data_IF_947615140786
#
_entry.id   IF_947615140786
#
_cell.length_a   1.000
_cell.length_b   1.000
_cell.length_c   1.000
_cell.angle_alpha   90.00
_cell.angle_beta   90.00
_cell.angle_gamma   90.00
#
_symmetry.space_group_name_H-M   'P 1'
#
loop_
_entity.id
_entity.type
_entity.pdbx_description
1 polymer ?
#
# COMPACT_ATOMS: atom_id res chain seq x y z
N UNK A 1 25.60 -16.79 16.74
CA UNK A 1 24.37 -17.10 16.26
C UNK A 1 22.97 -16.16 16.71
N UNK A 2 22.60 -15.50 16.07
CA UNK A 2 20.83 -14.95 16.46
C UNK A 2 19.65 -16.00 16.06
N UNK A 3 18.71 -16.58 16.71
CA UNK A 3 17.74 -17.25 16.92
C UNK A 3 16.61 -16.05 16.20
N UNK A 4 16.22 -16.49 14.91
CA UNK A 4 15.81 -15.94 13.63
C UNK A 4 14.66 -17.00 14.02
N UNK A 5 13.21 -16.67 14.82
CA UNK A 5 11.86 -17.27 15.04
C UNK A 5 10.75 -17.11 13.72
N UNK A 6 10.71 -17.31 13.22
CA UNK A 6 9.29 -17.49 12.02
C UNK A 6 8.03 -17.64 12.74
N UNK A 7 6.93 -16.54 12.73
CA UNK A 7 5.45 -17.29 12.84
C UNK A 7 4.86 -17.09 11.80
N UNK A 8 3.76 -17.14 11.26
CA UNK A 8 2.53 -17.38 10.69
C UNK A 8 3.01 -15.34 9.68
N UNK A 9 3.60 -15.79 8.69
CA UNK A 9 3.35 -14.32 7.17
C UNK A 9 4.51 -14.21 7.30
N UNK A 10 5.91 -14.14 8.07
CA UNK A 10 6.62 -13.88 7.74
C UNK A 10 7.25 -12.73 8.66
N UNK A 11 7.34 -13.08 10.17
CA UNK A 11 7.31 -11.77 11.31
C UNK A 11 8.62 -12.67 11.79
N UNK A 12 9.72 -11.66 11.93
CA UNK A 12 10.87 -12.13 12.26
C UNK A 12 11.47 -11.50 13.55
N UNK A 13 11.32 -12.08 14.63
CA UNK A 13 11.85 -11.38 16.02
C UNK A 13 13.57 -11.36 15.34
N UNK A 14 14.16 -9.91 16.01
CA UNK A 14 15.39 -9.80 15.80
C UNK A 14 15.55 -9.08 17.77
N UNK A 15 15.90 -10.04 18.17
CA UNK A 15 15.76 -9.59 19.99
C UNK A 15 14.65 -9.17 20.04
N UNK A 16 14.30 -8.24 21.08
CA UNK A 16 13.27 -7.84 22.07
C UNK A 16 12.12 -6.77 20.43
N UNK A 17 12.52 -6.78 20.02
CA UNK A 17 11.82 -5.84 18.78
C UNK A 17 11.18 -6.82 17.98
N UNK A 18 10.10 -6.15 17.72
CA UNK A 18 9.03 -6.70 16.70
C UNK A 18 9.41 -6.57 15.40
N UNK A 19 10.72 -7.12 14.46
CA UNK A 19 10.66 -6.69 13.17
C UNK A 19 9.56 -7.49 12.16
N UNK A 20 8.81 -6.91 11.83
CA UNK A 20 7.70 -7.58 10.41
C UNK A 20 8.71 -7.56 9.04
N UNK A 21 9.14 -8.43 9.21
CA UNK A 21 9.70 -9.25 7.41
C UNK A 21 8.90 -9.58 6.52
N UNK A 22 8.09 -8.20 5.83
CA UNK A 22 6.72 -8.86 4.51
C UNK A 22 8.09 -9.24 3.29
N UNK A 23 7.55 -10.10 2.58
CA UNK A 23 8.01 -10.26 1.22
C UNK A 23 7.38 -8.73 0.55
N UNK A 24 8.23 -8.19 -0.01
CA UNK A 24 7.80 -7.09 -1.02
C UNK A 24 6.46 -7.03 -2.02
N UNK A 25 6.42 -9.12 -2.73
CA UNK A 25 4.64 -8.89 -3.10
C UNK A 25 3.75 -9.08 -1.97
N UNK A 26 4.16 -9.77 -0.76
CA UNK A 26 3.26 -9.25 0.51
C UNK A 26 2.67 -8.01 0.38
N UNK A 27 3.76 -6.96 0.67
CA UNK A 27 3.64 -5.63 0.70
C UNK A 27 2.46 -4.83 -0.50
N UNK A 28 2.50 -5.60 -1.81
CA UNK A 28 2.12 -4.53 -2.63
C UNK A 28 0.81 -5.31 -2.96
N UNK A 29 0.47 -6.65 -2.76
CA UNK A 29 -0.53 -7.43 -2.27
C UNK A 29 -1.65 -6.65 -1.06
N UNK A 30 -1.52 -6.47 -0.02
CA UNK A 30 -2.17 -5.21 1.10
C UNK A 30 -2.38 -3.92 0.83
N UNK A 31 -1.40 -3.04 -0.40
CA UNK A 31 -1.70 -2.20 -0.45
C UNK A 31 -2.88 -2.02 -1.61
N UNK A 32 -2.71 -3.11 -2.77
CA UNK A 32 -4.09 -3.28 -3.19
C UNK A 32 -5.68 -3.46 -2.74
N UNK A 33 -5.18 -4.68 -1.65
CA UNK A 33 -6.49 -4.70 -0.32
C UNK A 33 -6.93 -3.49 0.20
N UNK A 34 -5.68 -2.81 0.19
CA UNK A 34 -6.38 -1.31 1.18
C UNK A 34 -6.72 -0.65 -0.11
N UNK A 35 -6.36 -0.55 -1.28
CA UNK A 35 -6.91 0.47 -2.25
C UNK A 35 -8.42 -0.21 -2.53
N UNK A 36 -8.33 -1.16 -2.58
CA UNK A 36 -9.55 -1.86 -3.58
C UNK A 36 -11.30 -1.26 -2.11
N UNK A 37 -10.73 -1.65 -0.89
CA UNK A 37 -11.56 -2.03 -0.03
C UNK A 37 -12.04 0.27 0.48
N UNK A 38 -13.39 -0.10 1.00
CA UNK A 38 -13.90 1.41 1.21
C UNK A 38 -13.38 1.21 2.99
N UNK A 39 -12.53 2.42 3.52
CA UNK A 39 -12.39 2.40 4.73
C UNK A 39 -13.75 2.02 5.48
N UNK A 40 -13.70 1.64 6.30
CA UNK A 40 -14.78 0.89 7.71
C UNK A 40 -15.87 -0.12 7.05
N UNK A 41 -15.76 -0.66 6.19
CA UNK A 41 -16.63 -1.80 5.11
C UNK A 41 -16.09 -3.07 5.58
N UNK A 42 -14.89 -3.27 6.04
CA UNK A 42 -14.54 -4.39 5.96
C UNK A 42 -14.89 -4.72 7.70
N UNK A 43 -15.74 -5.57 7.86
CA UNK A 43 -16.57 -5.71 9.25
C UNK A 43 -15.28 -6.29 10.07
N UNK A 44 -14.21 -7.18 10.12
CA UNK A 44 -13.18 -7.89 11.03
C UNK A 44 -12.04 -6.74 11.30
N UNK A 45 -11.94 -5.90 10.49
CA UNK A 45 -11.14 -4.80 10.93
C UNK A 45 -11.34 -3.19 9.82
N UNK A 46 -12.07 -2.50 11.31
CA UNK A 46 -12.45 -0.95 10.12
C UNK A 46 -11.67 -0.32 9.79
N UNK A 47 -10.55 -0.38 10.44
CA UNK A 47 -9.23 0.57 9.53
C UNK A 47 -8.64 0.27 8.33
N UNK A 48 -9.39 -1.03 7.78
CA UNK A 48 -8.92 -1.56 6.87
C UNK A 48 -9.51 -0.48 5.74
N UNK A 49 -9.11 -0.44 4.44
CA UNK A 49 -9.33 0.04 3.16
C UNK A 49 -9.23 2.07 2.87
N UNK A 50 -9.47 2.48 2.42
CA UNK A 50 -9.04 3.78 1.47
C UNK A 50 -10.68 4.44 1.72
N UNK A 51 -9.87 5.86 1.29
CA UNK A 51 -11.11 7.10 1.52
C UNK A 51 -10.85 7.90 0.13
N UNK A 52 -10.32 7.23 -0.82
CA UNK A 52 -9.93 7.42 -2.16
C UNK A 52 -11.87 8.10 -2.94
N UNK A 53 -11.66 9.21 -3.16
CA UNK A 53 -13.23 9.87 -3.76
C UNK A 53 -12.91 9.28 -5.45
N UNK A 54 -14.26 9.43 -5.91
CA UNK A 54 -14.59 8.92 -7.20
C UNK A 54 -14.24 10.37 -7.65
N UNK A 55 -13.04 10.95 -8.14
CA UNK A 55 -12.47 12.08 -9.35
C UNK A 55 -11.76 11.36 -10.68
N UNK A 56 -12.07 12.54 -11.02
CA UNK A 56 -11.40 12.33 -12.98
C UNK A 56 -9.98 12.18 -12.58
N UNK A 57 -8.87 12.72 -12.09
CA UNK A 57 -7.50 12.15 -11.43
C UNK A 57 -6.90 12.34 -13.15
N UNK A 58 -7.21 14.01 -13.34
CA UNK A 58 -6.39 14.37 -15.08
C UNK A 58 -6.17 15.46 -14.75
N UNK A 59 -6.17 16.08 -13.59
CA UNK A 59 -5.18 17.39 -13.51
C UNK A 59 -3.77 16.92 -11.99
N UNK A 60 -2.68 17.61 -11.98
CA UNK A 60 -1.62 17.75 -11.32
C UNK A 60 -2.21 17.69 -9.54
N UNK A 61 -3.47 18.08 -9.31
CA UNK A 61 -3.60 18.79 -8.19
C UNK A 61 -4.51 17.39 -7.70
N UNK A 62 -5.23 16.27 -8.54
CA UNK A 62 -5.56 15.61 -8.34
C UNK A 62 -4.99 14.11 -8.35
N UNK A 63 -3.62 14.01 -8.96
CA UNK A 63 -2.87 13.08 -8.88
C UNK A 63 -2.16 13.17 -7.43
N UNK A 64 -1.94 14.40 -6.63
CA UNK A 64 -1.03 14.65 -5.61
C UNK A 64 -2.40 14.35 -4.31
N UNK A 65 -3.78 14.70 -4.64
CA UNK A 65 -4.59 14.41 -3.75
C UNK A 65 -4.64 12.52 -3.69
N UNK A 66 -4.78 11.86 -5.05
CA UNK A 66 -4.72 10.79 -4.87
C UNK A 66 -3.31 10.00 -4.37
N UNK A 67 -2.60 10.36 -4.41
CA UNK A 67 -0.77 9.95 -3.79
C UNK A 67 -1.03 10.28 -2.26
N UNK A 68 -1.57 11.29 -1.96
CA UNK A 68 -2.22 11.31 -0.35
C UNK A 68 -3.16 10.19 0.24
N UNK A 69 -4.09 10.02 -0.69
CA UNK A 69 -5.09 9.07 -0.28
C UNK A 69 -4.07 7.20 -0.18
N UNK A 70 -3.34 7.23 -1.30
CA UNK A 70 -2.70 6.26 -1.64
C UNK A 70 -1.60 5.78 -0.25
N UNK A 71 -1.10 7.32 0.17
CA UNK A 71 -0.49 6.91 1.06
C UNK A 71 -0.54 6.91 2.66
N UNK A 72 -2.29 7.07 2.92
CA UNK A 72 -2.90 6.72 4.29
C UNK A 72 -2.79 5.32 4.27
N UNK A 73 -2.82 4.67 3.00
CA UNK A 73 -2.98 3.27 3.54
C UNK A 73 -1.69 2.47 3.37
N UNK A 74 -0.56 3.31 2.53
CA UNK A 74 0.56 2.32 2.50
C UNK A 74 1.44 2.63 4.43
N UNK A 75 1.31 4.31 4.29
CA UNK A 75 1.65 4.09 5.71
C UNK A 75 1.18 3.40 6.82
N UNK A 76 0.05 2.67 6.87
CA UNK A 76 -0.34 1.47 7.96
C UNK A 76 0.37 0.52 7.85
N UNK A 77 0.57 0.04 6.15
CA UNK A 77 1.30 -1.47 6.36
C UNK A 77 2.52 -1.29 6.31
N UNK A 78 3.48 -0.31 5.95
CA UNK A 78 5.14 -0.53 5.63
C UNK A 78 5.26 0.77 5.69
N UNK A 79 5.40 1.74 7.34
CA UNK A 79 5.45 2.60 7.71
C UNK A 79 6.75 3.78 6.70
N UNK A 80 6.13 4.08 5.76
CA UNK A 80 6.77 4.85 4.47
C UNK A 80 5.83 5.49 3.74
N UNK A 81 6.15 5.59 2.46
CA UNK A 81 5.43 6.83 1.24
C UNK A 81 5.97 5.88 -0.49
N UNK A 82 4.54 6.13 -0.99
CA UNK A 82 4.98 5.94 -2.14
C UNK A 82 4.88 7.18 -3.01
N UNK A 83 5.27 7.02 -4.29
CA UNK A 83 5.13 8.20 -5.23
C UNK A 83 4.06 7.68 -6.28
N UNK A 84 3.27 8.33 -6.49
CA UNK A 84 2.52 7.91 -7.86
C UNK A 84 3.14 8.55 -9.64
N UNK A 85 3.31 7.59 -9.64
CA UNK A 85 4.20 7.63 -11.37
C UNK A 85 2.91 8.12 -12.36
N UNK A 86 1.81 7.27 -12.81
CA UNK A 86 1.00 6.89 -13.28
C UNK A 86 -0.27 6.75 -13.38
N UNK A 87 -1.66 6.70 -13.94
CA UNK A 87 -2.61 6.38 -13.85
C UNK A 87 -3.37 5.88 -14.79
N UNK A 88 -3.82 4.75 -14.78
CA UNK A 88 -4.20 4.31 -16.30
C UNK A 88 -5.85 4.06 -15.94
N UNK A 89 -6.93 4.86 -16.31
CA UNK A 89 -8.16 4.68 -16.16
C UNK A 89 -9.32 3.92 -16.35
N UNK A 90 -8.37 3.34 -17.84
CA UNK A 90 -9.48 2.43 -18.13
C UNK A 90 -9.12 0.63 -17.49
N UNK A 91 -7.86 0.72 -17.40
CA UNK A 91 -7.48 -0.54 -16.32
C UNK A 91 -7.95 -0.50 -15.04
N UNK A 92 -8.02 0.88 -14.26
CA UNK A 92 -8.48 1.02 -13.25
C UNK A 92 -7.11 0.59 -12.37
N UNK A 93 -5.60 1.26 -12.44
CA UNK A 93 -4.50 1.08 -12.32
C UNK A 93 -4.16 2.13 -12.31
N UNK A 94 -3.06 2.21 -10.93
CA UNK A 94 -1.84 3.27 -10.49
C UNK A 94 -0.81 2.59 -10.32
N UNK A 95 0.51 3.54 -11.36
CA UNK A 95 1.74 3.02 -11.30
C UNK A 95 2.45 3.61 -10.08
N UNK A 96 2.82 2.82 -9.11
CA UNK A 96 3.32 3.39 -7.77
C UNK A 96 4.98 3.05 -7.68
N UNK A 97 5.67 4.34 -7.06
CA UNK A 97 7.53 3.73 -6.77
C UNK A 97 7.28 3.43 -5.26
N UNK A 98 8.18 2.91 -4.45
CA UNK A 98 7.97 2.46 -3.08
C UNK A 98 9.37 2.14 -3.16
N UNK A 99 10.30 3.44 -1.82
CA UNK A 99 11.31 2.91 -1.23
C UNK A 99 10.92 2.01 -0.59
N UNK A 100 11.76 1.06 -0.21
CA UNK A 100 12.20 0.24 0.88
C UNK A 100 14.04 -0.23 1.61
N UNK A 101 14.12 0.67 2.51
CA UNK A 101 15.42 1.16 2.79
C UNK A 101 16.36 1.23 1.11
N UNK A 102 17.75 0.82 0.98
CA UNK A 102 18.50 1.35 -0.55
C UNK A 102 17.56 0.69 -1.84
N UNK A 103 16.64 0.30 -1.59
CA UNK A 103 15.86 -0.85 -3.05
C UNK A 103 14.67 0.03 -3.28
N UNK A 104 14.27 0.56 -4.30
CA UNK A 104 13.04 0.84 -5.13
C UNK A 104 12.29 -0.05 -5.98
N UNK A 105 11.19 0.12 -5.47
CA UNK A 105 10.52 -1.23 -6.13
C UNK A 105 8.82 -0.46 -7.07
N UNK A 106 9.10 -0.64 -8.52
CA UNK A 106 8.05 0.31 -9.03
C UNK A 106 6.97 -0.78 -9.63
N UNK A 107 5.80 -0.69 -9.55
CA UNK A 107 4.51 -1.79 -9.35
C UNK A 107 3.35 -1.23 -9.94
N UNK A 108 2.51 -1.73 -10.68
CA UNK A 108 0.97 -1.36 -11.01
C UNK A 108 0.61 -1.96 -9.89
N UNK A 109 -0.66 -1.14 -9.42
CA UNK A 109 -1.86 -1.52 -8.22
C UNK A 109 -2.90 -1.13 -8.68
N UNK A 110 -4.43 -2.33 -8.47
CA UNK A 110 -5.48 -2.08 -8.62
C UNK A 110 -6.00 -0.92 -7.83
N UNK A 111 -7.30 -0.41 -8.38
CA UNK A 111 -7.47 0.69 -7.43
C UNK A 111 -8.70 0.58 -7.94
N UNK A 112 -9.57 -0.69 -7.73
CA UNK A 112 -11.25 -0.82 -8.53
C UNK A 112 -12.22 0.17 -8.01
N UNK A 113 -12.64 0.86 -9.06
CA UNK A 113 -14.01 0.98 -9.28
C UNK A 113 -13.68 3.10 -8.73
N UNK A 114 -12.25 2.78 -8.47
CA UNK A 114 -11.90 4.66 -8.00
C UNK A 114 -11.88 5.30 -8.60
N UNK A 115 -11.38 5.17 -10.12
CA UNK A 115 -10.53 5.80 -11.30
C UNK A 115 -11.33 6.11 -12.09
#
# INVERSE_FOLDING_TARGET
MYDLMIKDGGTVFLGSTEEKVYDVDSIFQRIELCLSLDKGSFIYNKNLGSTIPKLDYSTEEDLAQLEMYINQCVFSIVNTRVTVLSVDKEKQTVKISLKLGNKEYVKEVNVYGRL
#
